data_IF_271813314786
#
_entry.id   IF_271813314786
#
_cell.length_a   1.000
_cell.length_b   1.000
_cell.length_c   1.000
_cell.angle_alpha   90.00
_cell.angle_beta   90.00
_cell.angle_gamma   90.00
#
_symmetry.space_group_name_H-M   'P 1'
#
loop_
_entity.id
_entity.type
_entity.pdbx_description
1 polymer ?
#
# COMPACT_ATOMS: atom_id res chain seq x y z
N UNK A 1 -3.90 -14.65 -4.83
CA UNK A 1 -4.85 -13.61 -6.01
C UNK A 1 -5.21 -12.13 -5.50
N UNK A 2 -5.38 -12.01 -4.66
CA UNK A 2 -5.33 -10.36 -4.22
C UNK A 2 -4.45 -9.74 -4.11
N UNK A 3 -3.06 -10.14 -4.23
CA UNK A 3 -1.62 -9.56 -3.38
C UNK A 3 -1.04 -9.37 -4.62
N UNK A 4 -2.22 -8.66 -6.16
CA UNK A 4 -1.48 -8.30 -6.79
C UNK A 4 -1.91 -6.86 -7.47
N UNK A 5 -3.70 -6.62 -6.47
CA UNK A 5 -4.20 -5.20 -6.88
C UNK A 5 -3.81 -4.52 -6.19
N UNK A 6 -2.90 -4.89 -4.69
CA UNK A 6 -2.49 -3.90 -4.07
C UNK A 6 -1.03 -3.95 -3.87
N UNK A 7 -0.12 -3.12 -4.59
CA UNK A 7 1.35 -3.07 -4.70
C UNK A 7 1.71 -2.13 -3.06
N UNK A 8 1.48 -2.33 -1.92
CA UNK A 8 1.71 -1.96 -1.35
C UNK A 8 3.43 -1.46 -1.28
N UNK A 9 3.35 -0.04 -1.24
CA UNK A 9 4.69 0.04 -1.41
C UNK A 9 4.89 0.65 0.07
N UNK A 10 5.54 -0.68 0.87
CA UNK A 10 6.58 -0.45 1.73
C UNK A 10 7.89 0.45 1.69
N UNK A 11 7.52 1.80 2.19
CA UNK A 11 8.63 2.81 1.89
C UNK A 11 9.65 2.33 3.44
N UNK A 12 10.43 2.02 2.70
CA UNK A 12 11.48 1.18 3.99
C UNK A 12 12.82 1.84 3.09
N UNK A 13 13.24 2.99 3.81
CA UNK A 13 14.12 3.73 3.77
C UNK A 13 14.87 3.87 2.64
N UNK A 14 14.96 5.63 2.60
CA UNK A 14 15.91 6.48 1.24
C UNK A 14 16.38 6.49 0.52
N UNK A 15 15.96 5.03 -0.26
CA UNK A 15 17.01 4.59 -1.85
C UNK A 15 15.91 3.88 -2.48
N UNK A 16 14.36 3.76 -1.86
CA UNK A 16 13.59 3.41 -3.12
C UNK A 16 12.54 4.77 -2.91
N UNK A 17 12.26 5.63 -4.30
CA UNK A 17 11.33 6.38 -4.43
C UNK A 17 11.28 8.00 -3.51
N UNK A 18 11.04 8.61 -4.49
CA UNK A 18 10.93 9.85 -3.89
C UNK A 18 9.45 10.34 -3.70
N UNK A 19 9.25 11.12 -2.66
CA UNK A 19 7.72 11.42 -1.83
C UNK A 19 6.76 11.16 -3.08
N UNK A 20 7.17 12.69 -4.15
CA UNK A 20 6.76 13.11 -5.12
C UNK A 20 6.46 11.83 -6.54
N UNK A 21 7.04 10.87 -6.74
CA UNK A 21 7.26 10.33 -7.56
C UNK A 21 5.62 9.28 -7.81
N UNK A 22 5.28 8.77 -6.94
CA UNK A 22 4.43 7.43 -6.80
C UNK A 22 2.72 8.21 -7.19
N UNK A 23 2.93 9.49 -6.24
CA UNK A 23 1.44 10.38 -6.45
C UNK A 23 1.09 10.49 -8.03
N UNK A 24 1.74 10.23 -8.99
CA UNK A 24 1.75 10.88 -10.45
C UNK A 24 0.94 9.66 -11.16
N UNK A 25 1.25 8.68 -10.13
CA UNK A 25 0.70 6.77 -11.26
C UNK A 25 -1.22 6.76 -10.14
N UNK A 26 -1.84 7.92 -9.66
CA UNK A 26 -2.89 7.78 -9.35
C UNK A 26 -2.75 7.27 -7.66
N UNK A 27 -1.65 6.63 -7.82
CA UNK A 27 -1.41 6.39 -5.78
C UNK A 27 -2.36 7.30 -4.54
N UNK A 28 -2.85 6.70 -3.84
CA UNK A 28 -3.11 7.23 -2.79
C UNK A 28 -3.04 6.88 -1.50
N UNK A 29 -3.12 7.47 -0.13
CA UNK A 29 -2.90 7.14 1.31
C UNK A 29 -3.89 5.72 1.17
N UNK A 30 -3.54 4.72 1.71
CA UNK A 30 -4.02 3.49 1.82
C UNK A 30 -5.31 3.21 2.98
N UNK A 31 -5.06 4.35 4.15
CA UNK A 31 -6.01 5.08 5.06
C UNK A 31 -7.46 5.55 4.20
N UNK A 32 -7.01 6.28 3.34
CA UNK A 32 -8.77 6.49 2.34
C UNK A 32 -9.65 5.28 1.66
N UNK A 33 -9.12 4.18 1.50
CA UNK A 33 -9.59 2.90 1.40
C UNK A 33 -9.93 2.15 2.35
N UNK A 34 -9.74 3.07 3.79
CA UNK A 34 -10.02 2.06 4.64
C UNK A 34 -8.81 0.75 5.01
N UNK A 35 -8.10 0.74 4.16
CA UNK A 35 -6.58 -0.36 4.71
C UNK A 35 -5.81 -0.11 5.36
N UNK A 36 -5.37 -0.76 6.20
CA UNK A 36 -4.48 -0.53 7.52
C UNK A 36 -2.92 -0.72 7.10
N UNK A 37 -2.02 -0.76 7.85
CA UNK A 37 -0.69 -1.32 7.85
C UNK A 37 -0.65 -2.78 8.42
N UNK A 38 0.02 -3.69 8.88
CA UNK A 38 0.58 -4.47 9.95
C UNK A 38 1.36 -4.65 10.81
N UNK A 39 2.22 -3.21 10.41
CA UNK A 39 3.00 -2.66 11.18
C UNK A 39 3.09 -1.21 11.29
N UNK A 40 3.93 -0.23 12.03
CA UNK A 40 4.29 1.22 12.36
C UNK A 40 4.69 1.43 11.36
N UNK A 41 3.71 2.49 10.49
CA UNK A 41 4.29 3.39 9.39
C UNK A 41 3.38 4.04 9.25
N UNK A 42 4.30 5.50 8.98
CA UNK A 42 3.08 7.13 8.54
C UNK A 42 2.33 6.91 7.31
N UNK A 43 0.80 7.16 7.83
CA UNK A 43 0.30 7.20 6.60
C UNK A 43 0.49 8.00 5.08
N UNK A 44 1.77 8.86 5.37
CA UNK A 44 2.05 9.63 3.91
C UNK A 44 3.10 8.17 3.49
N UNK A 45 3.72 7.19 4.01
CA UNK A 45 4.48 6.20 3.32
C UNK A 45 3.51 5.28 3.08
N UNK A 46 2.50 4.90 4.02
CA UNK A 46 2.08 3.86 3.10
C UNK A 46 0.30 4.07 2.44
N UNK A 47 0.70 3.79 1.13
CA UNK A 47 0.16 4.29 -0.48
C UNK A 47 -0.39 3.20 -1.01
N UNK A 48 -1.76 3.34 -1.71
CA UNK A 48 -2.34 1.69 -2.43
C UNK A 48 -3.00 2.94 -3.81
N UNK A 49 -3.05 2.23 -4.81
CA UNK A 49 -3.38 2.38 -5.99
C UNK A 49 -4.92 1.39 -6.41
N UNK A 50 -5.85 1.67 -7.02
CA UNK A 50 -6.87 1.16 -7.40
C UNK A 50 -6.48 0.63 -9.17
N UNK A 51 -6.12 -1.43 -9.28
CA UNK A 51 -6.25 -1.16 -10.38
C UNK A 51 -7.49 -1.36 -11.37
N UNK A 52 -8.34 -1.63 -10.63
CA UNK A 52 -9.78 -1.27 -11.27
C UNK A 52 -10.60 -0.65 -10.52
N UNK A 53 -10.97 0.45 -11.14
CA UNK A 53 -11.83 1.71 -10.77
C UNK A 53 -13.07 1.11 -9.85
N UNK A 54 -13.14 1.66 -8.38
CA UNK A 54 -14.06 1.01 -7.49
C UNK A 54 -13.56 -0.71 -6.80
N UNK A 55 -12.49 -1.28 -6.96
CA UNK A 55 -11.88 -2.21 -6.83
C UNK A 55 -11.50 -2.50 -5.41
N UNK A 56 -11.46 -1.20 -4.62
CA UNK A 56 -11.37 -1.49 -3.41
C UNK A 56 -12.25 -0.51 -2.61
N UNK A 57 -13.25 -0.47 -3.11
CA UNK A 57 -14.08 0.02 -2.52
C UNK A 57 -14.95 -0.78 -1.68
N UNK A 58 -14.95 -2.46 -1.37
CA UNK A 58 -15.78 -3.53 -0.55
C UNK A 58 -14.56 -3.97 0.64
N UNK A 59 -13.73 -3.42 0.59
CA UNK A 59 -12.32 -3.72 0.90
C UNK A 59 -11.76 -2.71 2.25
N UNK A 60 -12.02 -3.64 3.35
CA UNK A 60 -11.38 -2.70 4.91
C UNK A 60 -10.98 -3.51 5.93
N UNK A 61 -9.73 -3.07 6.51
CA UNK A 61 -8.73 -3.83 7.07
C UNK A 61 -7.19 -3.77 7.32
N UNK A 62 -6.41 -4.82 7.53
CA UNK A 62 -4.95 -4.92 7.28
C UNK A 62 -4.44 -5.87 6.36
N UNK A 63 -4.01 -5.20 5.74
CA UNK A 63 -3.11 -6.28 4.69
C UNK A 63 -2.19 -7.10 4.70
N UNK A 64 -2.58 -8.01 4.25
CA UNK A 64 -1.79 -9.27 5.11
C UNK A 64 -0.55 -10.23 4.06
N UNK A 65 0.32 -9.33 4.14
CA UNK A 65 1.97 -10.09 3.36
C UNK A 65 2.05 -11.82 3.49
N UNK A 66 2.51 -11.78 2.20
CA UNK A 66 2.92 -13.30 2.43
C UNK A 66 4.43 -13.41 3.16
N UNK A 67 4.05 -14.79 3.86
CA UNK A 67 5.37 -14.87 5.10
C UNK A 67 6.83 -14.44 5.05
N UNK A 68 7.33 -14.49 3.51
CA UNK A 68 8.30 -14.50 2.45
C UNK A 68 9.14 -12.58 2.59
N UNK A 69 7.79 -11.77 3.27
CA UNK A 69 8.11 -10.39 3.35
C UNK A 69 8.44 -10.16 4.72
N UNK A 70 8.40 -10.68 5.77
CA UNK A 70 8.38 -11.18 7.02
C UNK A 70 9.79 -11.26 7.29
N UNK A 71 10.63 -11.65 6.74
CA UNK A 71 12.54 -12.93 7.03
C UNK A 71 12.02 -13.49 8.17
N UNK A 72 12.80 -14.74 8.17
CA UNK A 72 13.05 -14.93 9.98
C UNK A 72 14.14 -13.90 10.66
#
# INVERSE_FOLDING_TARGET
MLLQSIRPLLYFNDYLGHDKYYPKFGYKKASQFGIEAPFEVSDDNFIAVELIAGGLSDFHGVVKYAKEFFGK
#
